data_IF_427301946240
#
_entry.id   IF_427301946240
#
_cell.length_a   1.000
_cell.length_b   1.000
_cell.length_c   1.000
_cell.angle_alpha   90.00
_cell.angle_beta   90.00
_cell.angle_gamma   90.00
#
_symmetry.space_group_name_H-M   'P 1'
#
loop_
_entity.id
_entity.type
_entity.pdbx_description
1 polymer ?
#
# COMPACT_ATOMS: atom_id res chain seq x y z
N UNK A 1 -9.25 3.26 28.24
CA UNK A 1 -7.87 2.76 27.27
C UNK A 1 -7.17 3.87 26.79
N UNK A 2 -7.59 5.03 26.30
CA UNK A 2 -6.63 6.24 26.21
C UNK A 2 -5.77 6.61 27.13
N UNK A 3 -6.68 7.14 28.27
CA UNK A 3 -6.20 8.11 29.50
C UNK A 3 -5.68 7.06 30.58
N UNK A 4 -6.27 5.76 30.58
CA UNK A 4 -5.34 4.86 31.84
C UNK A 4 -4.28 4.31 30.95
N UNK A 5 -3.79 4.62 30.27
CA UNK A 5 -2.62 3.79 29.19
C UNK A 5 -2.33 2.51 28.89
N UNK A 6 -3.69 1.59 29.19
CA UNK A 6 -3.81 0.38 28.24
C UNK A 6 -4.13 0.53 26.82
N UNK A 7 -3.30 0.53 26.21
CA UNK A 7 -3.22 0.64 24.77
C UNK A 7 -2.83 -0.98 23.61
N UNK A 8 -3.93 -1.74 23.22
CA UNK A 8 -5.08 -2.29 22.12
C UNK A 8 -6.15 -1.67 21.59
N UNK A 9 -6.20 -1.52 20.64
CA UNK A 9 -7.57 -1.49 20.32
C UNK A 9 -7.38 -2.59 18.80
N UNK A 10 -8.53 -3.42 18.60
CA UNK A 10 -8.37 -4.06 17.50
C UNK A 10 -9.87 -4.01 16.83
N UNK A 11 -9.40 -3.61 15.76
CA UNK A 11 -11.16 -3.76 14.75
C UNK A 11 -11.23 -4.79 14.03
N UNK A 12 -11.78 -5.39 13.28
CA UNK A 12 -11.99 -6.34 12.14
C UNK A 12 -13.31 -5.96 11.58
N UNK A 13 -12.69 -5.98 10.15
CA UNK A 13 -13.08 -5.47 8.76
C UNK A 13 -14.63 -6.03 8.80
N UNK A 14 -14.90 -7.26 8.77
CA UNK A 14 -16.26 -8.07 8.75
C UNK A 14 -16.09 -9.40 10.04
N UNK A 15 -17.65 -9.28 10.26
CA UNK A 15 -18.21 -10.62 11.06
C UNK A 15 -17.51 -10.40 12.97
N UNK A 16 -17.32 -9.06 13.44
CA UNK A 16 -17.30 -8.30 14.70
C UNK A 16 -18.72 -8.70 15.43
N UNK A 17 -18.38 -9.88 16.11
CA UNK A 17 -19.42 -10.01 17.04
C UNK A 17 -18.97 -9.55 18.80
N UNK A 18 -19.66 -8.16 18.89
CA UNK A 18 -19.35 -7.77 19.69
C UNK A 18 -19.45 -8.22 21.55
N UNK A 19 -20.86 -8.86 21.51
CA UNK A 19 -21.27 -9.78 22.23
C UNK A 19 -20.84 -11.04 22.87
N UNK A 20 -20.04 -11.82 22.04
CA UNK A 20 -18.96 -12.65 22.12
C UNK A 20 -18.17 -12.55 22.32
N UNK A 21 -17.37 -11.45 21.93
CA UNK A 21 -15.73 -10.98 21.56
C UNK A 21 -16.23 -9.28 21.87
N UNK A 22 -16.13 -8.72 22.98
CA UNK A 22 -16.30 -7.33 23.01
C UNK A 22 -15.57 -6.45 23.34
N UNK A 23 -14.06 -6.66 23.07
CA UNK A 23 -13.15 -5.99 21.98
C UNK A 23 -12.43 -5.84 21.21
N UNK A 24 -13.38 -6.81 20.14
CA UNK A 24 -12.87 -6.63 18.83
C UNK A 24 -13.95 -5.36 18.32
N UNK A 25 -13.84 -4.99 18.30
CA UNK A 25 -14.31 -3.88 17.21
C UNK A 25 -14.62 -3.73 15.98
N UNK A 26 -16.42 -3.28 15.34
CA UNK A 26 -16.56 -3.42 14.23
C UNK A 26 -15.71 -2.04 13.61
N UNK A 27 -14.38 -2.55 12.86
CA UNK A 27 -14.42 -1.48 12.03
C UNK A 27 -14.98 -0.29 11.36
N UNK A 28 -16.21 -0.81 10.45
CA UNK A 28 -17.00 0.63 9.79
C UNK A 28 -17.89 1.22 10.94
N UNK A 29 -18.12 0.65 12.26
CA UNK A 29 -18.70 1.42 13.38
C UNK A 29 -18.03 2.49 13.63
N UNK A 30 -16.47 2.63 13.56
CA UNK A 30 -15.81 3.15 13.84
C UNK A 30 -14.78 4.04 12.61
N UNK A 31 -14.58 3.86 11.69
CA UNK A 31 -13.83 4.28 10.58
C UNK A 31 -14.95 4.41 9.55
N UNK A 32 -14.85 5.14 8.17
CA UNK A 32 -14.55 4.56 6.86
C UNK A 32 -13.14 4.30 5.65
N UNK A 33 -12.89 4.60 4.50
CA UNK A 33 -12.02 4.59 3.94
C UNK A 33 -12.38 4.92 2.36
N UNK A 34 -11.76 5.54 1.51
CA UNK A 34 -11.39 5.88 0.39
C UNK A 34 -11.85 4.54 -0.37
N UNK A 35 -11.89 4.85 -1.86
CA UNK A 35 -12.29 3.49 -2.56
C UNK A 35 -11.67 2.57 -2.54
N UNK A 36 -12.12 0.93 -2.06
CA UNK A 36 -10.83 -0.26 -1.77
C UNK A 36 -10.41 -0.67 -3.19
N UNK A 37 -9.49 -1.57 -2.82
CA UNK A 37 -8.70 -1.86 -3.84
C UNK A 37 -8.78 -0.86 -5.31
N UNK A 38 -8.39 0.15 -5.13
CA UNK A 38 -8.60 1.53 -6.11
C UNK A 38 -7.40 0.94 -7.44
N UNK A 39 -8.11 0.50 -8.68
CA UNK A 39 -7.57 0.93 -10.01
C UNK A 39 -7.86 2.20 -10.65
N UNK A 40 -8.10 3.11 -10.40
CA UNK A 40 -8.46 4.17 -10.43
C UNK A 40 -7.36 5.41 -10.21
N UNK A 41 -6.16 5.64 -10.87
CA UNK A 41 -4.90 6.03 -10.60
C UNK A 41 -5.35 8.00 -10.03
N UNK A 42 -6.41 8.17 -9.81
CA UNK A 42 -7.03 9.55 -9.32
C UNK A 42 -6.85 9.78 -7.86
N UNK A 43 -6.95 8.53 -7.54
CA UNK A 43 -7.55 8.41 -5.83
C UNK A 43 -8.38 9.27 -5.17
N UNK A 44 -9.65 9.32 -5.78
CA UNK A 44 -10.78 9.97 -5.28
C UNK A 44 -10.71 9.97 -3.49
N UNK A 45 -11.42 10.94 -3.08
CA UNK A 45 -10.92 11.30 -1.57
C UNK A 45 -12.40 10.64 -1.11
N UNK A 46 -13.20 10.46 -1.98
CA UNK A 46 -15.12 9.98 -1.43
C UNK A 46 -14.75 9.16 -1.05
N UNK A 47 -15.78 9.10 0.61
CA UNK A 47 -16.15 7.52 1.65
C UNK A 47 -16.63 6.31 0.42
N UNK A 48 -16.31 5.22 0.20
CA UNK A 48 -16.51 4.18 0.00
C UNK A 48 -17.32 3.13 0.91
N UNK A 49 -16.78 2.90 2.14
CA UNK A 49 -17.04 1.51 3.12
C UNK A 49 -16.96 2.03 4.45
N UNK A 50 -17.82 2.49 5.40
CA UNK A 50 -19.11 1.76 4.98
C UNK A 50 -19.92 2.04 3.53
N UNK A 51 -21.02 1.78 2.76
CA UNK A 51 -21.73 2.19 1.69
C UNK A 51 -23.13 3.25 2.12
N UNK A 52 -22.98 4.37 1.27
CA UNK A 52 -23.96 5.40 1.87
C UNK A 52 -23.92 5.87 3.01
N UNK A 53 -22.65 5.71 3.74
CA UNK A 53 -22.44 6.78 4.78
C UNK A 53 -22.46 7.93 4.48
N UNK A 54 -23.29 9.32 5.32
CA UNK A 54 -23.27 10.81 5.22
C UNK A 54 -22.21 11.33 5.95
N UNK A 55 -21.90 11.77 4.81
CA UNK A 55 -20.30 13.25 4.94
C UNK A 55 -20.26 13.31 6.49
N UNK A 56 -21.56 13.57 7.31
CA UNK A 56 -21.67 14.58 8.55
C UNK A 56 -20.69 13.42 9.61
N UNK A 57 -21.43 12.02 9.32
CA UNK A 57 -20.87 10.69 10.31
C UNK A 57 -19.01 11.08 9.76
N UNK A 58 -18.88 10.83 8.66
CA UNK A 58 -17.82 10.24 8.26
C UNK A 58 -16.50 11.53 8.43
N UNK A 59 -17.32 12.85 9.08
CA UNK A 59 -16.21 14.02 9.15
C UNK A 59 -16.13 13.48 11.06
N UNK A 60 -17.18 13.06 11.72
CA UNK A 60 -16.71 12.56 13.29
C UNK A 60 -15.90 11.10 13.82
N UNK A 61 -15.70 10.34 12.00
CA UNK A 61 -14.97 9.21 11.94
C UNK A 61 -13.64 9.10 11.87
N UNK A 62 -12.81 8.42 11.90
CA UNK A 62 -11.70 7.78 11.71
C UNK A 62 -11.61 7.98 9.86
N UNK A 63 -10.41 8.03 9.30
CA UNK A 63 -10.54 7.28 8.15
C UNK A 63 -9.45 6.58 7.35
N UNK A 64 -9.26 5.84 6.33
CA UNK A 64 -8.17 5.15 6.13
C UNK A 64 -8.21 5.76 4.42
N UNK A 65 -7.06 6.35 4.03
CA UNK A 65 -6.58 6.83 2.28
C UNK A 65 -6.49 5.29 1.92
N UNK A 66 -6.87 4.45 1.18
CA UNK A 66 -6.67 3.86 0.13
C UNK A 66 -5.26 4.51 -0.87
N UNK A 67 -4.10 3.97 -1.13
CA UNK A 67 -3.33 4.87 -2.20
C UNK A 67 -2.37 2.98 -2.71
N UNK A 68 -3.17 1.98 -2.81
CA UNK A 68 -2.91 0.87 -3.41
C UNK A 68 -3.21 -0.06 -4.40
N UNK A 69 -2.35 1.10 -5.46
CA UNK A 69 -2.98 1.21 -7.02
C UNK A 69 -2.79 -0.42 -7.58
N UNK A 70 -4.26 -0.97 -7.91
CA UNK A 70 -4.11 -2.00 -8.79
C UNK A 70 -4.23 -1.97 -10.06
N UNK A 71 -3.75 -3.44 -10.52
CA UNK A 71 -4.05 -3.58 -12.37
C UNK A 71 -5.11 -4.71 -11.87
N UNK A 72 -6.22 -4.75 -12.89
CA UNK A 72 -7.43 -5.61 -13.07
C UNK A 72 -6.56 -5.93 -14.38
N UNK A 73 -6.30 -7.79 -13.73
CA UNK A 73 -5.59 -8.68 -15.23
C UNK A 73 -7.30 -9.60 -16.03
N UNK A 74 -8.51 -9.03 -15.46
CA UNK A 74 -9.30 -9.25 -16.90
C UNK A 74 -10.33 -10.65 -16.93
N UNK A 75 -9.44 -11.65 -16.01
CA UNK A 75 -10.19 -12.62 -15.83
C UNK A 75 -11.62 -12.59 -15.52
N UNK A 76 -12.33 -11.92 -15.89
CA UNK A 76 -13.83 -12.14 -15.13
C UNK A 76 -14.51 -13.06 -14.38
N UNK A 77 -13.88 -14.21 -14.83
CA UNK A 77 -14.41 -15.53 -14.35
C UNK A 77 -14.11 -15.83 -12.90
N UNK A 78 -12.55 -14.97 -12.75
CA UNK A 78 -12.02 -15.25 -11.38
C UNK A 78 -12.30 -14.43 -10.67
N UNK A 79 -13.61 -13.61 -10.85
CA UNK A 79 -14.10 -12.10 -10.10
C UNK A 79 -13.56 -12.32 -8.21
N UNK A 80 -12.97 -12.10 -7.81
CA UNK A 80 -12.16 -11.92 -6.44
C UNK A 80 -12.52 -11.16 -5.50
N UNK A 81 -12.79 -10.73 -5.77
CA UNK A 81 -13.12 -8.88 -4.48
C UNK A 81 -14.75 -8.43 -4.65
N UNK A 82 -15.17 -9.02 -5.41
CA UNK A 82 -17.02 -8.79 -5.53
C UNK A 82 -17.81 -7.67 -6.19
N UNK A 83 -17.11 -6.89 -6.86
CA UNK A 83 -16.75 -5.86 -7.67
C UNK A 83 -17.08 -5.89 -8.84
N UNK A 84 -16.62 -6.65 -9.59
CA UNK A 84 -16.80 -7.57 -11.16
C UNK A 84 -15.93 -7.29 -11.68
N UNK A 85 -14.15 -6.94 -10.55
CA UNK A 85 -13.06 -6.95 -11.61
C UNK A 85 -12.44 -8.60 -11.44
N UNK A 86 -11.87 -8.58 -12.40
CA UNK A 86 -10.72 -10.15 -12.19
C UNK A 86 -10.35 -10.37 -10.88
N UNK A 87 -8.67 -10.68 -11.27
CA UNK A 87 -7.55 -10.82 -10.15
C UNK A 87 -7.03 -9.30 -10.24
N UNK A 88 -6.95 -9.01 -8.98
CA UNK A 88 -6.41 -7.68 -8.55
C UNK A 88 -4.75 -7.97 -8.39
N UNK A 89 -3.95 -7.16 -9.26
CA UNK A 89 -2.11 -7.65 -8.77
C UNK A 89 -2.14 -5.96 -8.05
N UNK A 90 -0.86 -5.80 -7.54
CA UNK A 90 -0.44 -4.20 -6.81
C UNK A 90 0.23 -3.91 -8.44
N UNK A 91 -0.19 -2.45 -8.94
CA UNK A 91 0.81 -1.99 -10.33
C UNK A 91 2.53 -1.93 -9.69
N UNK A 92 3.03 -2.72 -9.71
CA UNK A 92 4.54 -2.43 -9.03
C UNK A 92 5.59 -1.84 -9.72
N UNK A 93 5.11 -1.60 -10.87
CA UNK A 93 6.12 -0.74 -11.87
C UNK A 93 5.68 0.68 -11.54
N UNK A 94 4.46 1.14 -11.14
CA UNK A 94 4.39 2.63 -10.83
C UNK A 94 4.45 2.70 -9.09
N UNK A 95 5.15 2.11 -8.48
CA UNK A 95 5.60 2.57 -7.15
C UNK A 95 6.19 3.64 -6.72
N UNK A 96 6.97 3.55 -7.81
CA UNK A 96 8.23 5.11 -7.35
C UNK A 96 7.15 5.96 -7.76
N UNK A 97 5.91 6.22 -8.20
CA UNK A 97 5.70 7.46 -8.52
C UNK A 97 4.30 7.52 -7.82
N UNK A 98 3.25 6.16 -7.46
CA UNK A 98 1.94 6.00 -6.95
C UNK A 98 2.82 6.55 -5.42
N UNK A 99 4.34 5.70 -4.74
CA UNK A 99 4.13 6.34 -3.35
C UNK A 99 5.54 7.52 -3.02
N UNK A 100 5.28 8.54 -3.99
CA UNK A 100 5.88 9.73 -4.05
C UNK A 100 5.23 10.54 -2.81
N UNK A 101 6.66 11.69 -2.74
CA UNK A 101 6.23 12.69 -1.55
C UNK A 101 5.22 13.88 -2.46
N UNK A 102 5.50 14.09 -3.93
CA UNK A 102 5.00 14.94 -4.74
C UNK A 102 4.34 14.25 -6.24
N UNK A 103 3.51 14.93 -6.96
CA UNK A 103 3.60 15.09 -8.10
C UNK A 103 2.44 14.47 -8.97
N UNK A 104 1.64 14.18 -9.90
CA UNK A 104 0.92 13.56 -10.42
C UNK A 104 0.35 12.04 -10.07
N UNK A 105 -0.61 11.75 -9.22
CA UNK A 105 -1.28 10.18 -8.43
C UNK A 105 -0.62 10.09 -7.63
N UNK A 106 0.69 11.13 -7.01
CA UNK A 106 1.31 10.52 -5.75
C UNK A 106 0.68 10.61 -4.57
N UNK A 107 1.19 9.84 -3.60
CA UNK A 107 0.60 10.08 -2.14
C UNK A 107 0.64 10.92 -1.41
N UNK A 108 1.39 12.16 -1.86
CA UNK A 108 1.58 13.65 -1.24
C UNK A 108 0.46 14.11 -2.24
N UNK A 109 0.72 13.92 -2.79
CA UNK A 109 -0.94 14.64 -3.94
C UNK A 109 -2.43 14.42 -3.68
N UNK A 110 -2.21 13.23 -3.02
CA UNK A 110 -3.63 12.73 -2.60
C UNK A 110 -3.58 12.55 -0.96
N UNK A 111 -2.75 12.99 -0.58
CA UNK A 111 -3.03 13.36 1.01
C UNK A 111 -3.45 15.05 0.75
N UNK A 112 -2.83 15.76 0.04
CA UNK A 112 -3.10 16.82 0.12
C UNK A 112 -4.26 17.43 -0.64
N UNK A 113 -4.87 16.73 -1.24
CA UNK A 113 -6.57 16.47 -2.04
C UNK A 113 -7.31 16.30 -1.01
N UNK A 114 -7.40 15.55 -0.13
CA UNK A 114 -8.22 14.73 1.13
C UNK A 114 -8.02 15.56 1.91
N UNK A 115 -7.01 16.32 2.45
CA UNK A 115 -6.34 17.30 3.74
C UNK A 115 -7.81 18.59 2.83
N UNK A 116 -7.78 18.99 2.00
CA UNK A 116 -8.47 20.03 1.44
C UNK A 116 -10.03 19.34 1.58
N UNK A 117 -10.07 18.51 1.21
CA UNK A 117 -11.62 18.02 0.88
C UNK A 117 -12.62 17.51 2.51
N UNK A 118 -11.72 17.41 3.45
CA UNK A 118 -12.55 16.70 4.56
C UNK A 118 -11.72 17.51 6.31
N UNK A 119 -11.24 18.81 5.65
CA UNK A 119 -10.35 19.87 6.47
C UNK A 119 -9.39 19.00 7.72
N UNK A 120 -9.25 18.11 7.32
CA UNK A 120 -8.21 16.68 7.79
C UNK A 120 -7.38 15.51 7.41
N UNK A 121 -6.11 15.41 7.79
CA UNK A 121 -5.46 14.27 7.30
C UNK A 121 -6.17 13.23 7.80
N UNK A 122 -5.79 12.09 6.30
CA UNK A 122 -6.04 10.63 7.00
C UNK A 122 -5.70 10.22 8.11
N UNK A 123 -6.40 9.22 8.94
CA UNK A 123 -5.42 8.54 10.12
C UNK A 123 -4.98 7.69 9.50
N UNK A 124 -4.79 6.76 8.54
CA UNK A 124 -4.28 5.76 7.75
C UNK A 124 -3.75 5.97 6.23
N UNK A 125 -2.97 5.88 6.30
CA UNK A 125 -2.17 5.79 4.84
C UNK A 125 -2.06 4.16 4.14
N UNK A 126 -3.24 3.53 3.72
CA UNK A 126 -2.85 2.28 3.33
C UNK A 126 -1.98 2.33 1.41
N UNK A 127 -1.05 1.66 1.52
CA UNK A 127 -0.03 1.88 0.63
C UNK A 127 0.53 0.33 0.00
N UNK A 128 0.31 0.07 -1.21
CA UNK A 128 1.77 -0.92 -1.92
C UNK A 128 3.30 -0.76 -1.35
N UNK A 129 3.66 -1.66 -0.98
CA UNK A 129 5.48 -1.93 -0.45
C UNK A 129 5.93 -0.67 0.08
N UNK A 130 5.49 0.25 1.18
CA UNK A 130 5.95 1.53 1.62
C UNK A 130 7.48 1.59 1.74
N UNK A 131 8.63 0.74 1.65
CA UNK A 131 10.26 0.75 0.53
C UNK A 131 10.29 1.28 0.06
N UNK A 132 9.03 1.60 -0.98
CA UNK A 132 9.09 1.98 -2.30
C UNK A 132 8.63 3.62 -2.55
N UNK A 133 9.38 4.37 -3.52
CA UNK A 133 8.63 5.66 -3.69
C UNK A 133 9.92 7.08 -4.01
N UNK A 134 9.35 7.87 -4.48
CA UNK A 134 9.82 8.96 -4.85
C UNK A 134 10.28 10.16 -3.78
N UNK A 135 11.32 11.00 -3.52
CA UNK A 135 12.59 10.75 -4.03
C UNK A 135 13.54 9.72 -3.15
N UNK A 136 13.02 9.14 -2.50
CA UNK A 136 13.66 8.06 -2.12
C UNK A 136 12.74 6.61 -1.83
N UNK A 137 13.14 5.51 -1.52
CA UNK A 137 12.61 4.66 -1.19
C UNK A 137 12.12 5.12 0.52
N UNK A 138 10.68 4.63 0.81
CA UNK A 138 10.16 5.17 2.09
C UNK A 138 9.64 6.29 2.16
N UNK A 139 9.28 6.89 0.99
CA UNK A 139 9.11 8.56 0.48
C UNK A 139 7.62 8.42 1.73
N UNK A 140 6.67 7.54 1.56
CA UNK A 140 5.67 7.56 2.64
C UNK A 140 5.61 7.46 3.44
N UNK A 141 6.74 7.85 4.11
CA UNK A 141 7.25 8.12 5.66
C UNK A 141 7.11 9.36 5.74
N UNK A 142 7.57 9.91 5.00
CA UNK A 142 7.70 11.78 4.53
C UNK A 142 6.63 12.66 4.37
N UNK A 143 5.58 11.24 3.74
CA UNK A 143 4.45 12.18 3.37
C UNK A 143 3.08 12.03 4.80
N UNK A 144 3.74 11.30 5.58
CA UNK A 144 2.57 10.57 6.92
C UNK A 144 3.24 11.77 8.02
N UNK A 145 4.78 12.10 7.43
CA UNK A 145 5.22 13.09 9.03
C UNK A 145 4.60 14.38 8.44
N UNK A 146 4.66 15.13 7.23
CA UNK A 146 3.73 16.38 6.61
C UNK A 146 2.51 15.87 7.27
N UNK A 147 2.17 15.17 6.88
CA UNK A 147 0.48 15.17 7.64
C UNK A 147 -0.09 15.33 8.79
N UNK A 148 1.20 15.24 10.04
CA UNK A 148 1.00 14.82 11.16
C UNK A 148 1.69 16.74 11.70
N UNK A 149 2.33 17.23 10.54
CA UNK A 149 3.44 18.25 11.45
C UNK A 149 4.80 18.23 12.30
N UNK A 150 5.11 16.90 11.66
CA UNK A 150 6.68 16.46 12.33
C UNK A 150 7.60 16.19 11.83
N UNK A 151 8.74 16.46 12.34
CA UNK A 151 10.00 16.01 11.41
C UNK A 151 10.17 14.74 10.80
N UNK A 152 10.65 14.90 9.99
CA UNK A 152 11.09 13.39 8.99
C UNK A 152 12.11 13.09 8.99
N UNK A 153 13.50 12.58 9.73
CA UNK A 153 14.67 11.99 9.06
C UNK A 153 14.86 10.94 8.67
N UNK A 154 15.33 11.26 6.97
CA UNK A 154 15.51 10.14 6.38
C UNK A 154 16.48 9.45 6.36
N UNK A 155 17.45 9.80 7.83
CA UNK A 155 18.46 8.44 8.12
C UNK A 155 18.41 7.41 8.82
N UNK A 156 16.84 7.88 9.44
CA UNK A 156 16.22 7.05 10.47
C UNK A 156 16.12 6.11 9.62
N UNK A 157 15.49 6.06 8.30
CA UNK A 157 14.10 4.79 8.09
C UNK A 157 14.72 3.79 6.73
N UNK A 158 13.63 3.07 6.77
CA UNK A 158 13.15 2.12 5.46
C UNK A 158 14.24 1.43 4.92
N UNK A 159 15.21 0.41 5.12
CA UNK A 159 15.85 -0.77 5.01
C UNK A 159 16.98 0.11 4.02
N UNK A 160 18.24 -0.05 4.29
CA UNK A 160 19.37 0.07 3.23
C UNK A 160 18.98 -0.97 2.62
N UNK A 161 19.26 -0.53 1.00
CA UNK A 161 19.33 -1.13 0.30
C UNK A 161 20.08 -2.38 0.29
N UNK A 162 20.29 -3.99 1.23
CA UNK A 162 21.32 -4.48 1.25
C UNK A 162 22.00 -5.05 -0.42
N UNK A 163 22.80 -4.36 -0.48
CA UNK A 163 22.96 -4.70 -2.13
C UNK A 163 23.90 -5.91 -1.43
N UNK A 164 23.69 -7.07 -1.76
CA UNK A 164 23.70 -8.30 -1.91
C UNK A 164 25.57 -8.37 -2.74
N UNK A 165 26.63 -7.93 -1.74
CA UNK A 165 28.04 -7.67 -2.70
C UNK A 165 27.97 -9.36 -3.48
N UNK A 166 27.62 -9.49 -4.50
CA UNK A 166 28.21 -10.93 -4.76
C UNK A 166 29.20 -10.38 -4.86
N UNK A 167 30.25 -11.12 -4.49
CA UNK A 167 31.36 -11.06 -4.52
C UNK A 167 31.40 -12.12 -5.90
N UNK A 168 31.54 -11.72 -6.79
CA UNK A 168 32.24 -12.08 -8.04
C UNK A 168 33.99 -12.87 -7.76
N UNK A 169 34.12 -14.05 -7.24
CA UNK A 169 35.21 -14.76 -7.11
C UNK A 169 35.97 -14.38 -8.33
N UNK A 170 37.15 -14.12 -8.17
CA UNK A 170 37.99 -13.71 -9.57
C UNK A 170 37.96 -14.68 -10.21
N UNK A 171 38.09 -14.76 -11.61
CA UNK A 171 37.54 -15.69 -12.37
C UNK A 171 39.84 -16.17 -12.98
N UNK A 172 40.11 -17.08 -11.75
CA UNK A 172 40.93 -17.66 -12.05
C UNK A 172 41.18 -18.26 -13.40
N UNK A 173 42.38 -17.70 -14.21
CA UNK A 173 42.87 -18.21 -15.83
C UNK A 173 43.80 -19.53 -15.27
N UNK A 174 42.51 -20.79 -14.88
CA UNK A 174 43.14 -21.97 -14.87
C UNK A 174 42.28 -23.12 -15.54
N UNK A 175 42.92 -23.64 -16.29
CA UNK A 175 42.52 -24.68 -17.84
C UNK A 175 40.69 -24.26 -17.90
N UNK A 176 40.27 -24.16 -19.01
CA UNK A 176 39.28 -24.47 -20.25
C UNK A 176 39.22 -25.41 -20.60
N UNK A 177 38.24 -26.63 -19.71
CA UNK A 177 37.88 -27.59 -20.42
C UNK A 177 36.50 -27.39 -21.00
N UNK A 178 36.69 -27.11 -22.53
CA UNK A 178 35.65 -27.10 -23.13
C UNK A 178 35.27 -28.42 -23.27
N UNK A 179 33.70 -28.64 -22.67
CA UNK A 179 32.79 -29.62 -22.45
C UNK A 179 32.18 -29.06 -24.00
N UNK A 180 32.48 -29.86 -25.19
CA UNK A 180 31.63 -30.02 -26.27
C UNK A 180 30.22 -30.78 -26.43
N UNK A 181 29.02 -30.59 -26.17
CA UNK A 181 27.86 -31.36 -26.63
C UNK A 181 27.57 -31.04 -27.87
N UNK A 182 27.96 -32.37 -28.54
CA UNK A 182 27.67 -32.59 -29.33
C UNK A 182 26.02 -32.86 -29.69
N UNK A 183 25.35 -32.57 -29.84
CA UNK A 183 23.72 -32.95 -30.03
C UNK A 183 23.55 -33.30 -31.41
N UNK A 184 23.33 -34.76 -31.49
CA UNK A 184 23.32 -35.47 -32.74
C UNK A 184 21.81 -35.21 -32.84
N UNK A 185 20.86 -34.51 -33.61
CA UNK A 185 20.02 -34.88 -34.05
C UNK A 185 19.51 -36.60 -34.74
N UNK A 186 18.85 -37.15 -34.21
CA UNK A 186 18.21 -38.18 -35.03
C UNK A 186 16.11 -37.95 -35.27
N UNK A 187 16.86 -37.57 -36.69
CA UNK A 187 15.16 -37.84 -37.57
C UNK A 187 15.53 -39.32 -37.99
N UNK A 188 14.39 -39.48 -37.05
CA UNK A 188 13.60 -40.48 -38.23
C UNK A 188 11.90 -40.33 -37.72
#
# INVERSE_FOLDING_TARGET
>A
MIANNTRLVVTLDYGANQTEVPWLLDEFAYQWQTPFSPTDPSFPCTAQRPPDQNDEVSRDRMYVANHNLNLDIGFAFLNTEGNGAGILIPAYTELEWVNGVAGNRSLGEHVERCVGLWDRAPNWLLVDYYNRGRPFGGSVFAVAARANNVSYDRRQCCGKVVEGRRRMGGFSWGTACLVLVLVVGVLL
#
